data_IF_901144927285
#
_entry.id   IF_901144927285
#
_cell.length_a   1.000
_cell.length_b   1.000
_cell.length_c   1.000
_cell.angle_alpha   90.00
_cell.angle_beta   90.00
_cell.angle_gamma   90.00
#
_symmetry.space_group_name_H-M   'P 1'
#
loop_
_entity.id
_entity.type
_entity.pdbx_description
1 polymer ?
#
# COMPACT_ATOMS: atom_id res chain seq x y z
N UNK A 1 -69.17 25.97 31.84
CA UNK A 1 -68.43 25.10 30.55
C UNK A 1 -67.22 26.19 30.02
N UNK A 2 -65.78 26.14 30.90
CA UNK A 2 -64.78 26.81 29.92
C UNK A 2 -64.61 26.15 28.18
N UNK A 3 -64.57 27.28 27.53
CA UNK A 3 -64.48 26.88 26.13
C UNK A 3 -63.13 26.64 26.05
N UNK A 4 -62.53 25.59 25.73
CA UNK A 4 -61.21 25.44 25.30
C UNK A 4 -60.93 26.23 24.29
N UNK A 5 -59.63 26.74 24.21
CA UNK A 5 -59.45 27.94 23.38
C UNK A 5 -58.42 26.90 22.47
N UNK A 6 -59.26 26.68 21.58
CA UNK A 6 -58.25 26.25 20.19
C UNK A 6 -56.90 26.48 19.67
N UNK A 7 -55.20 26.24 20.09
CA UNK A 7 -54.45 26.57 19.62
C UNK A 7 -54.04 25.59 18.04
N UNK A 8 -53.58 26.69 17.25
CA UNK A 8 -53.22 25.34 16.24
C UNK A 8 -51.16 24.68 16.72
N UNK A 9 -51.45 24.31 15.73
CA UNK A 9 -50.43 23.51 16.25
C UNK A 9 -48.94 23.74 15.46
N UNK A 10 -47.82 23.55 16.43
CA UNK A 10 -46.68 24.34 16.45
C UNK A 10 -45.70 23.75 15.36
N UNK A 11 -44.95 24.31 14.61
CA UNK A 11 -43.64 24.20 13.12
C UNK A 11 -43.52 22.50 13.83
N UNK A 12 -43.17 21.78 12.55
CA UNK A 12 -42.74 20.67 12.61
C UNK A 12 -44.14 19.25 13.20
N UNK A 13 -45.27 19.79 13.24
CA UNK A 13 -46.53 19.23 13.97
C UNK A 13 -47.63 19.61 12.97
N UNK A 14 -48.59 18.27 12.76
CA UNK A 14 -49.87 18.59 12.31
C UNK A 14 -51.12 17.99 13.12
N UNK A 15 -52.14 18.25 13.11
CA UNK A 15 -53.30 17.30 13.59
C UNK A 15 -54.39 17.57 12.65
N UNK A 16 -54.96 15.72 12.20
CA UNK A 16 -55.34 15.58 10.91
C UNK A 16 -57.39 15.22 11.43
N UNK A 17 -57.49 15.20 13.43
CA UNK A 17 -58.39 14.74 13.98
C UNK A 17 -58.90 16.07 14.35
N UNK A 18 -60.46 15.85 14.50
CA UNK A 18 -61.01 17.26 14.85
C UNK A 18 -61.32 16.78 16.95
N UNK A 19 -60.98 17.80 17.58
CA UNK A 19 -61.11 18.13 18.85
C UNK A 19 -59.95 17.07 19.69
N UNK A 20 -59.07 16.65 18.85
CA UNK A 20 -57.94 16.36 19.91
C UNK A 20 -57.17 17.26 20.72
N UNK A 21 -56.34 16.99 21.58
CA UNK A 21 -55.31 17.75 22.51
C UNK A 21 -54.17 17.97 22.56
N UNK A 22 -53.80 16.52 21.48
CA UNK A 22 -52.08 17.03 20.98
C UNK A 22 -52.09 16.68 19.43
N UNK A 23 -51.08 17.40 19.29
CA UNK A 23 -50.50 17.40 17.66
C UNK A 23 -49.32 15.90 17.65
N UNK A 24 -49.69 15.77 16.37
CA UNK A 24 -48.81 14.11 15.43
C UNK A 24 -47.47 15.48 15.07
N UNK A 25 -46.30 14.31 15.22
CA UNK A 25 -45.29 15.17 14.62
C UNK A 25 -45.37 14.57 13.19
N UNK A 26 -44.66 15.60 12.29
CA UNK A 26 -44.34 15.50 10.84
C UNK A 26 -43.63 13.79 10.97
N UNK A 27 -43.75 13.14 9.86
CA UNK A 27 -43.15 11.57 10.07
C UNK A 27 -41.64 12.14 9.32
N UNK A 28 -40.85 10.72 9.21
CA UNK A 28 -39.50 10.69 8.80
C UNK A 28 -39.31 11.08 7.61
N UNK A 29 -38.21 11.54 6.91
CA UNK A 29 -37.86 12.42 5.81
C UNK A 29 -38.72 13.97 5.36
N UNK A 30 -39.55 14.17 6.62
CA UNK A 30 -40.03 15.70 6.39
C UNK A 30 -40.21 16.39 7.61
N UNK A 31 -40.36 17.56 7.09
CA UNK A 31 -40.20 18.92 8.02
C UNK A 31 -41.36 19.51 7.89
N UNK A 32 -41.66 20.80 9.01
CA UNK A 32 -42.66 22.01 8.28
C UNK A 32 -42.03 22.89 9.19
N UNK A 33 -42.09 23.71 8.12
CA UNK A 33 -41.60 25.56 8.43
C UNK A 33 -42.64 25.99 9.17
N UNK A 34 -44.01 25.98 8.81
CA UNK A 34 -45.38 26.58 9.48
C UNK A 34 -46.07 25.71 10.47
N UNK A 35 -46.67 26.35 11.46
CA UNK A 35 -47.50 26.02 12.23
C UNK A 35 -48.93 25.75 11.68
N UNK A 36 -50.16 25.03 12.30
CA UNK A 36 -50.98 24.73 11.96
C UNK A 36 -51.75 23.78 10.77
N UNK A 37 -50.49 22.65 10.62
CA UNK A 37 -50.50 22.16 9.46
C UNK A 37 -51.75 20.58 9.84
N UNK A 38 -52.54 20.46 8.58
CA UNK A 38 -53.94 19.60 9.30
C UNK A 38 -53.44 18.38 8.87
N UNK A 39 -52.64 18.04 7.94
CA UNK A 39 -52.76 16.43 7.70
C UNK A 39 -50.92 16.48 7.86
N UNK A 40 -50.52 14.65 7.78
CA UNK A 40 -49.23 14.62 7.42
C UNK A 40 -48.62 15.08 5.73
N UNK A 41 -49.48 15.50 4.84
CA UNK A 41 -49.17 15.74 3.63
C UNK A 41 -48.65 16.86 3.28
N UNK A 42 -49.43 17.28 4.78
CA UNK A 42 -48.53 19.08 4.17
C UNK A 42 -47.25 19.26 4.92
N UNK A 43 -46.87 18.45 5.57
CA UNK A 43 -45.28 18.39 5.82
C UNK A 43 -44.34 18.48 4.55
N UNK A 44 -43.53 18.86 4.30
CA UNK A 44 -42.77 19.31 3.12
C UNK A 44 -41.49 17.88 3.17
N UNK A 45 -41.44 17.45 2.00
CA UNK A 45 -40.43 15.99 2.03
C UNK A 45 -39.39 16.46 1.70
N UNK A 46 -38.23 15.79 2.63
CA UNK A 46 -37.28 15.52 1.69
C UNK A 46 -36.66 15.41 0.50
N UNK A 47 -35.67 15.82 -0.49
CA UNK A 47 -35.32 15.49 -1.82
C UNK A 47 -34.98 13.63 -1.91
N UNK A 48 -34.90 13.35 -2.74
CA UNK A 48 -34.76 11.97 -2.53
C UNK A 48 -33.68 11.19 -2.09
N UNK A 49 -32.44 12.91 -2.07
CA UNK A 49 -30.77 12.12 -1.66
C UNK A 49 -30.71 12.42 -0.61
N UNK A 50 -31.51 12.98 0.52
CA UNK A 50 -31.77 13.25 1.51
C UNK A 50 -32.50 12.82 2.29
N UNK A 51 -32.42 12.67 3.66
CA UNK A 51 -32.92 11.90 4.57
C UNK A 51 -32.61 12.71 6.04
N UNK A 52 -33.83 12.40 7.04
CA UNK A 52 -33.73 12.99 8.48
C UNK A 52 -33.36 11.89 9.40
N UNK A 53 -33.21 10.83 8.71
CA UNK A 53 -32.93 9.21 9.39
C UNK A 53 -33.96 8.83 10.27
N UNK A 54 -33.66 8.56 11.56
CA UNK A 54 -35.00 8.38 12.51
C UNK A 54 -35.84 9.04 13.07
N UNK A 55 -35.10 10.59 12.73
CA UNK A 55 -35.79 11.65 13.58
C UNK A 55 -37.06 12.44 12.81
N UNK A 56 -38.27 12.52 13.65
CA UNK A 56 -39.35 13.09 13.47
C UNK A 56 -40.23 14.31 13.98
N UNK A 57 -40.31 14.91 13.27
CA UNK A 57 -40.98 16.08 13.77
C UNK A 57 -40.15 17.33 13.74
N UNK A 58 -39.36 17.28 12.51
CA UNK A 58 -38.83 18.38 12.25
C UNK A 58 -38.76 19.88 11.50
N UNK A 59 -38.21 20.71 11.93
CA UNK A 59 -39.00 22.24 12.05
C UNK A 59 -38.14 22.87 10.25
N UNK A 60 -37.11 22.24 9.94
CA UNK A 60 -36.65 22.96 8.97
C UNK A 60 -35.78 22.22 7.76
N UNK A 61 -35.21 22.45 6.56
CA UNK A 61 -35.37 21.72 5.92
C UNK A 61 -33.16 21.61 6.30
N UNK A 62 -32.71 22.12 6.90
CA UNK A 62 -31.57 21.72 7.52
C UNK A 62 -31.44 20.20 8.15
N UNK A 63 -32.64 20.04 8.65
CA UNK A 63 -32.65 18.18 9.06
C UNK A 63 -32.68 16.90 7.99
N UNK A 64 -32.78 17.63 7.05
CA UNK A 64 -32.84 16.96 5.55
C UNK A 64 -31.03 16.53 5.42
N UNK A 65 -30.78 15.98 5.73
CA UNK A 65 -28.95 15.54 5.66
C UNK A 65 -28.78 14.64 4.54
N UNK A 66 -28.02 14.38 3.87
CA UNK A 66 -27.49 13.80 2.43
C UNK A 66 -27.72 12.08 3.04
N UNK A 67 -28.25 11.20 2.57
CA UNK A 67 -28.27 9.51 2.64
C UNK A 67 -27.07 9.23 2.94
N UNK A 68 -27.13 8.34 3.97
CA UNK A 68 -26.10 7.26 3.97
C UNK A 68 -25.49 6.00 3.25
N UNK A 69 -24.83 5.88 2.62
CA UNK A 69 -24.53 4.54 2.01
C UNK A 69 -24.18 5.36 0.59
N UNK A 70 -25.06 5.86 0.11
CA UNK A 70 -25.47 6.34 -1.32
C UNK A 70 -25.00 7.92 -1.76
N UNK A 71 -24.41 9.19 -0.82
CA UNK A 71 -24.50 9.78 -0.90
C UNK A 71 -23.63 10.54 0.54
N UNK A 72 -22.66 12.00 0.02
CA UNK A 72 -21.99 12.72 0.49
C UNK A 72 -22.14 14.38 0.77
N UNK A 73 -21.55 14.74 1.23
CA UNK A 73 -22.28 16.68 1.04
C UNK A 73 -20.40 16.96 0.60
N UNK A 74 -20.83 17.47 -0.56
CA UNK A 74 -20.23 18.22 -1.30
C UNK A 74 -19.64 19.84 -0.24
N UNK A 75 -18.69 20.42 -0.65
CA UNK A 75 -18.65 21.80 -0.57
C UNK A 75 -19.70 22.79 -0.33
N UNK A 76 -20.32 22.57 -1.70
CA UNK A 76 -21.41 23.65 -2.04
C UNK A 76 -22.92 23.37 -1.33
N UNK A 77 -22.64 22.21 -0.19
CA UNK A 77 -23.60 21.80 0.94
C UNK A 77 -25.23 20.71 -0.12
N UNK A 78 -24.22 20.54 -1.60
CA UNK A 78 -24.90 19.58 -2.25
C UNK A 78 -24.58 18.02 -2.23
N UNK A 79 -25.65 16.95 -2.02
CA UNK A 79 -25.72 15.55 -1.99
C UNK A 79 -25.07 15.27 -3.62
N UNK A 80 -23.63 15.02 -3.50
CA UNK A 80 -23.04 14.19 -4.39
C UNK A 80 -23.23 12.07 -3.97
N UNK A 81 -22.95 11.79 -5.08
CA UNK A 81 -23.03 9.63 -4.89
C UNK A 81 -21.83 9.71 -4.78
N UNK A 82 -21.73 8.96 -3.04
CA UNK A 82 -20.90 8.41 -2.15
C UNK A 82 -19.31 7.76 -3.84
N UNK A 83 -18.51 8.15 -3.88
CA UNK A 83 -17.34 7.70 -4.61
C UNK A 83 -16.42 6.10 -4.02
N UNK A 84 -16.48 5.80 -5.53
CA UNK A 84 -15.87 3.97 -5.49
C UNK A 84 -14.78 4.06 -4.60
N UNK A 85 -14.71 3.32 -3.49
CA UNK A 85 -13.65 3.00 -2.44
C UNK A 85 -13.60 4.19 -1.34
N UNK A 86 -14.83 4.88 -1.55
CA UNK A 86 -14.87 5.54 -0.09
C UNK A 86 -16.32 4.76 0.78
N UNK A 87 -15.93 5.43 2.35
CA UNK A 87 -17.27 4.56 2.96
C UNK A 87 -18.08 6.19 3.58
N UNK A 88 -19.72 5.81 3.36
CA UNK A 88 -20.60 6.92 3.48
C UNK A 88 -21.47 6.78 3.96
N UNK A 89 -20.41 6.12 5.80
CA UNK A 89 -21.53 5.63 6.68
C UNK A 89 -22.63 6.41 7.56
N UNK A 90 -22.39 7.66 7.16
CA UNK A 90 -23.93 8.52 8.09
C UNK A 90 -24.06 9.21 7.45
N UNK A 91 -25.05 9.71 7.74
CA UNK A 91 -25.74 10.91 7.39
C UNK A 91 -25.26 12.30 7.14
N UNK A 92 -25.53 12.84 6.36
CA UNK A 92 -24.95 14.34 6.14
C UNK A 92 -23.44 14.56 6.02
N UNK A 93 -22.41 13.32 6.16
CA UNK A 93 -21.41 12.90 6.02
C UNK A 93 -20.67 14.00 4.73
N UNK A 94 -19.70 14.61 5.31
CA UNK A 94 -19.01 15.57 4.44
C UNK A 94 -17.98 14.87 3.74
N UNK A 95 -17.30 15.68 2.62
CA UNK A 95 -16.28 15.52 1.76
C UNK A 95 -15.02 14.91 2.46
N UNK A 96 -14.57 15.64 3.55
CA UNK A 96 -13.68 15.86 4.74
C UNK A 96 -13.31 14.75 5.08
N UNK A 97 -15.04 14.19 5.52
CA UNK A 97 -15.18 13.30 6.85
C UNK A 97 -15.28 11.44 6.29
N UNK A 98 -14.67 11.46 5.17
CA UNK A 98 -15.36 10.56 4.00
C UNK A 98 -13.96 9.12 4.47
N UNK A 99 -13.78 8.13 4.91
CA UNK A 99 -12.91 7.56 4.96
C UNK A 99 -12.91 6.32 3.51
N UNK A 100 -11.78 5.85 3.78
CA UNK A 100 -11.67 4.44 2.58
C UNK A 100 -12.38 3.25 3.14
N UNK A 101 -12.80 2.59 2.21
CA UNK A 101 -12.89 0.86 2.23
C UNK A 101 -11.89 0.44 2.75
N UNK A 102 -12.07 -0.99 3.59
CA UNK A 102 -10.92 -1.69 3.37
C UNK A 102 -10.28 -2.00 1.82
N UNK A 103 -9.19 -1.78 1.58
CA UNK A 103 -8.24 -2.32 0.43
C UNK A 103 -8.20 -0.72 -0.42
N UNK A 104 -9.05 0.17 0.25
CA UNK A 104 -8.93 1.10 -0.52
C UNK A 104 -7.64 2.63 0.20
N UNK A 105 -7.57 3.72 -0.50
CA UNK A 105 -6.85 4.39 -0.20
C UNK A 105 -6.89 6.24 -0.60
N UNK A 106 -6.51 7.28 -0.09
CA UNK A 106 -6.58 8.32 -0.55
C UNK A 106 -5.60 9.23 -0.23
N UNK A 107 -5.26 10.47 -1.25
CA UNK A 107 -4.14 11.03 -0.81
C UNK A 107 -4.26 12.30 0.15
N UNK A 108 -5.10 12.91 -0.07
CA UNK A 108 -5.87 13.99 0.78
C UNK A 108 -7.43 13.74 1.09
N UNK A 109 -7.93 14.12 2.18
CA UNK A 109 -9.38 14.35 2.65
C UNK A 109 -10.19 15.52 1.90
N UNK A 110 -9.51 16.03 0.76
CA UNK A 110 -9.70 17.25 -0.17
C UNK A 110 -10.58 16.51 -1.31
N UNK A 111 -9.80 15.02 -1.54
CA UNK A 111 -9.87 14.36 -3.21
C UNK A 111 -11.52 13.62 -2.51
N UNK A 112 -11.80 13.32 -3.91
CA UNK A 112 -12.98 12.22 -4.21
C UNK A 112 -12.60 10.89 -4.84
N UNK A 113 -11.16 11.01 -4.88
CA UNK A 113 -10.58 9.89 -5.91
C UNK A 113 -9.92 9.05 -4.48
N UNK A 114 -10.40 7.86 -4.66
CA UNK A 114 -9.98 6.29 -3.58
C UNK A 114 -9.56 5.69 -4.59
N UNK A 115 -8.04 5.58 -4.37
CA UNK A 115 -7.55 4.41 -5.06
C UNK A 115 -7.47 3.09 -4.62
N UNK A 116 -7.60 1.87 -5.27
CA UNK A 116 -7.39 0.46 -5.16
C UNK A 116 -6.01 0.03 -5.03
N UNK A 117 -5.62 -0.39 -3.50
CA UNK A 117 -4.55 -0.98 -3.28
C UNK A 117 -3.62 -2.28 -4.25
N UNK A 118 -4.60 -2.83 -4.96
CA UNK A 118 -4.03 -3.94 -5.66
C UNK A 118 -3.61 -3.81 -6.73
N UNK A 119 -3.73 -2.53 -7.27
CA UNK A 119 -3.15 -1.66 -8.33
C UNK A 119 -1.52 -1.72 -8.65
N UNK A 120 -0.92 -1.76 -7.61
CA UNK A 120 0.83 -2.23 -7.62
C UNK A 120 1.06 -3.72 -7.93
N UNK A 121 -0.06 -4.89 -7.96
CA UNK A 121 0.50 -6.32 -8.05
C UNK A 121 -0.53 -6.75 -9.62
N UNK A 122 0.45 -7.05 -10.38
CA UNK A 122 0.38 -7.75 -11.75
C UNK A 122 -1.25 -8.90 -12.12
N UNK A 123 -1.56 -9.34 -10.88
CA UNK A 123 -2.53 -10.46 -10.55
C UNK A 123 -3.73 -10.13 -9.89
N UNK A 124 -4.28 -10.19 -10.69
CA UNK A 124 -5.84 -10.03 -10.05
C UNK A 124 -6.76 -11.52 -9.33
N UNK A 125 -6.44 -11.40 -8.44
CA UNK A 125 -6.79 -12.92 -7.64
C UNK A 125 -7.17 -12.98 -6.17
N UNK A 126 -8.08 -13.32 -5.74
CA UNK A 126 -8.52 -13.13 -4.47
C UNK A 126 -7.38 -13.02 -2.91
N UNK A 127 -5.95 -13.53 -3.30
CA UNK A 127 -5.29 -13.16 -2.22
C UNK A 127 -4.11 -11.88 -2.37
N UNK A 128 -4.84 -11.64 -3.70
CA UNK A 128 -4.27 -9.77 -3.76
C UNK A 128 -4.92 -9.30 -3.69
N UNK A 129 -6.48 -9.10 -3.46
CA UNK A 129 -7.44 -8.33 -2.60
C UNK A 129 -7.33 -8.83 -1.06
N UNK A 130 -7.35 -9.66 -0.59
CA UNK A 130 -7.12 -9.99 1.17
C UNK A 130 -5.63 -9.13 1.30
N UNK A 131 -4.59 -9.61 0.45
CA UNK A 131 -3.57 -8.70 0.76
C UNK A 131 -3.98 -7.31 0.98
N UNK A 132 -4.46 -6.40 0.16
CA UNK A 132 -5.11 -5.00 -0.06
C UNK A 132 -6.05 -4.68 1.38
N UNK A 133 -6.77 -5.70 1.29
CA UNK A 133 -7.79 -4.83 2.52
C UNK A 133 -6.77 -5.26 4.01
N UNK A 134 -5.99 -6.07 4.33
CA UNK A 134 -5.05 -6.13 5.35
C UNK A 134 -4.05 -4.67 5.26
N UNK A 135 -3.72 -4.33 4.34
CA UNK A 135 -2.49 -3.59 4.27
C UNK A 135 -3.70 -2.02 4.54
N UNK A 136 -4.47 -1.61 3.69
CA UNK A 136 -4.73 -0.17 3.37
C UNK A 136 -6.41 -0.22 4.09
N UNK A 137 -6.55 0.47 5.17
CA UNK A 137 -7.86 0.62 5.70
C UNK A 137 -8.26 -0.77 6.09
N UNK A 138 -7.50 -1.29 7.10
CA UNK A 138 -7.52 -2.86 7.35
C UNK A 138 -9.23 -2.55 8.76
N UNK A 139 -9.63 -4.03 9.34
CA UNK A 139 -10.99 -3.91 9.79
C UNK A 139 -9.90 -3.90 11.06
N UNK A 140 -10.13 -3.18 11.74
CA UNK A 140 -9.70 -3.68 13.64
C UNK A 140 -10.47 -4.95 14.00
N UNK A 141 -10.01 -6.08 14.60
CA UNK A 141 -10.52 -7.39 15.29
C UNK A 141 -10.93 -6.95 16.11
N UNK A 142 -10.45 -6.28 17.09
CA UNK A 142 -11.34 -5.66 18.52
C UNK A 142 -12.90 -5.12 18.19
N UNK A 143 -12.97 -3.93 17.13
CA UNK A 143 -13.70 -3.10 16.73
C UNK A 143 -14.86 -3.53 15.67
N UNK A 144 -14.38 -4.53 14.90
CA UNK A 144 -14.86 -5.11 13.57
C UNK A 144 -15.38 -3.47 12.98
N UNK A 145 -15.03 -2.92 12.68
CA UNK A 145 -15.17 -1.56 12.36
C UNK A 145 -13.41 -1.24 11.43
N UNK A 146 -13.47 -0.78 10.06
CA UNK A 146 -11.97 0.08 9.43
C UNK A 146 -11.36 1.26 10.32
N UNK A 147 -10.26 1.17 10.26
CA UNK A 147 -9.36 2.39 10.96
C UNK A 147 -9.22 3.57 10.53
N UNK A 148 -10.03 3.29 9.10
CA UNK A 148 -10.41 4.72 8.19
C UNK A 148 -11.84 5.31 8.52
N UNK A 149 -12.60 4.21 8.82
CA UNK A 149 -14.14 4.79 9.46
C UNK A 149 -14.44 5.81 9.95
N UNK A 150 -14.86 6.98 9.55
CA UNK A 150 -15.26 8.25 10.22
C UNK A 150 -13.85 8.81 10.65
N UNK A 151 -12.47 8.37 10.44
CA UNK A 151 -11.48 9.27 10.06
C UNK A 151 -10.87 10.29 9.33
N UNK A 152 -10.80 11.62 10.14
CA UNK A 152 -10.00 12.74 9.27
C UNK A 152 -8.57 12.69 9.55
N UNK A 153 -7.67 12.27 8.40
CA UNK A 153 -6.30 12.04 8.30
C UNK A 153 -5.46 13.55 8.62
N UNK A 154 -4.56 13.42 9.05
CA UNK A 154 -3.69 14.67 8.91
C UNK A 154 -2.46 14.21 7.47
N UNK A 155 -1.93 12.70 8.33
CA UNK A 155 -1.14 12.62 7.23
C UNK A 155 -1.72 10.93 6.16
N UNK A 156 -1.76 10.77 5.14
CA UNK A 156 -2.22 9.39 4.31
C UNK A 156 -1.85 8.33 4.77
N UNK A 157 -0.79 8.28 5.88
CA UNK A 157 -0.13 6.77 6.38
C UNK A 157 -1.14 6.57 7.27
N UNK A 158 -1.83 6.99 8.13
CA UNK A 158 -2.69 6.85 9.20
C UNK A 158 -3.82 6.30 8.38
N UNK A 159 -4.05 5.87 7.06
CA UNK A 159 -4.72 4.64 6.36
C UNK A 159 -3.99 3.06 6.62
N UNK A 160 -3.02 3.44 6.71
CA UNK A 160 -2.30 2.15 6.81
C UNK A 160 -2.32 1.04 8.00
N UNK A 161 -1.93 -0.42 8.09
CA UNK A 161 -1.63 -0.94 8.85
C UNK A 161 -0.33 -1.11 9.57
N UNK A 162 -0.17 -1.42 10.67
CA UNK A 162 0.57 -1.28 11.42
C UNK A 162 1.98 -1.82 10.61
N UNK A 163 3.06 -1.32 10.88
CA UNK A 163 3.52 -1.85 10.01
C UNK A 163 4.15 -1.31 8.17
N UNK A 164 3.31 -0.82 8.00
CA UNK A 164 2.76 0.27 6.33
C UNK A 164 3.14 1.57 6.65
N UNK A 165 3.62 1.92 5.26
CA UNK A 165 3.70 3.37 4.83
C UNK A 165 3.43 3.88 3.79
N UNK A 166 3.23 4.88 3.04
CA UNK A 166 3.59 5.37 1.65
C UNK A 166 2.17 5.62 1.18
N UNK A 167 2.35 5.77 -0.39
CA UNK A 167 1.20 5.47 -1.13
C UNK A 167 0.72 3.83 -1.17
N UNK A 168 -0.49 4.04 -1.02
CA UNK A 168 -1.13 2.46 -1.32
C UNK A 168 -0.35 1.54 -0.11
N UNK A 169 -0.36 2.51 1.00
CA UNK A 169 0.72 1.39 1.78
C UNK A 169 1.37 0.63 1.36
N UNK A 170 2.22 0.58 0.30
CA UNK A 170 2.94 -0.43 0.02
C UNK A 170 4.04 -0.58 0.24
N UNK A 171 4.84 0.68 1.06
CA UNK A 171 6.37 0.64 1.80
C UNK A 171 6.09 -0.19 3.03
N UNK A 172 7.44 -0.88 4.06
CA UNK A 172 7.26 -0.79 5.08
C UNK A 172 7.36 0.32 5.82
N UNK A 173 7.38 0.35 6.65
CA UNK A 173 7.44 1.46 7.84
C UNK A 173 9.09 1.29 8.69
N UNK A 174 9.50 2.26 8.82
CA UNK A 174 10.86 2.13 9.56
C UNK A 174 10.72 0.98 10.74
N UNK A 175 11.91 0.25 10.87
CA UNK A 175 12.25 -1.28 11.50
C UNK A 175 11.09 -2.49 11.33
N UNK A 176 10.52 -2.32 10.02
CA UNK A 176 9.76 -3.60 9.27
C UNK A 176 10.66 -4.16 8.19
N UNK A 177 10.09 -5.17 7.51
CA UNK A 177 10.87 -5.68 6.68
C UNK A 177 9.83 -6.68 5.65
N UNK A 178 9.79 -6.48 4.42
CA UNK A 178 8.71 -7.35 3.26
C UNK A 178 9.50 -8.60 3.20
N UNK A 179 8.62 -9.73 3.89
CA UNK A 179 8.91 -10.64 4.23
C UNK A 179 7.64 -11.83 3.99
N UNK A 180 7.71 -12.90 3.02
CA UNK A 180 6.33 -13.41 2.88
C UNK A 180 4.94 -12.80 2.97
N UNK A 181 5.32 -12.09 1.50
CA UNK A 181 3.99 -11.28 1.12
C UNK A 181 3.45 -10.28 2.33
N UNK A 182 4.02 -9.86 3.48
CA UNK A 182 3.67 -8.62 4.43
C UNK A 182 5.07 -8.06 5.10
N UNK A 183 4.86 -7.17 5.34
CA UNK A 183 6.05 -6.42 6.32
C UNK A 183 5.94 -7.18 7.74
N UNK A 184 6.73 -7.50 7.75
CA UNK A 184 7.03 -7.78 9.38
C UNK A 184 7.72 -6.85 10.07
N UNK A 185 7.76 -6.96 11.63
CA UNK A 185 8.97 -6.15 12.63
C UNK A 185 10.27 -6.40 12.42
N UNK A 186 10.89 -6.22 12.36
CA UNK A 186 12.75 -6.59 12.65
C UNK A 186 12.71 -6.84 13.92
N UNK A 187 13.71 -8.07 14.21
CA UNK A 187 13.67 -8.64 15.34
C UNK A 187 14.82 -7.30 16.22
N UNK A 188 14.83 -7.31 17.53
CA UNK A 188 15.33 -6.14 17.71
C UNK A 188 15.50 -4.78 17.78
N UNK A 189 14.36 -4.15 17.10
CA UNK A 189 14.18 -3.34 17.07
C UNK A 189 15.33 -2.35 15.85
N UNK A 190 15.30 -3.06 15.02
CA UNK A 190 16.16 -2.54 13.87
C UNK A 190 17.82 -1.88 14.42
N UNK A 191 17.96 -2.23 15.48
CA UNK A 191 19.70 -1.92 15.82
C UNK A 191 20.07 -3.02 15.34
N UNK A 192 21.10 -2.84 14.16
CA UNK A 192 21.95 -3.63 14.17
C UNK A 192 23.45 -4.02 15.37
N UNK A 193 23.48 -5.41 15.39
CA UNK A 193 23.99 -5.08 16.34
C UNK A 193 25.86 -5.08 15.94
N UNK A 194 26.58 -4.37 17.39
CA UNK A 194 28.20 -4.56 16.61
C UNK A 194 28.66 -5.75 15.98
N UNK A 195 28.38 -6.87 17.14
CA UNK A 195 28.53 -8.51 16.70
C UNK A 195 28.29 -8.39 14.98
N UNK A 196 27.10 -8.44 14.53
CA UNK A 196 26.52 -8.34 13.33
C UNK A 196 27.84 -7.39 12.08
N UNK A 197 27.96 -5.94 12.71
CA UNK A 197 29.21 -5.19 11.90
C UNK A 197 30.08 -5.85 11.89
N UNK A 198 31.06 -6.57 12.60
CA UNK A 198 32.04 -7.23 13.41
C UNK A 198 32.29 -8.26 12.34
N UNK A 199 31.04 -9.06 11.94
CA UNK A 199 30.73 -10.28 11.00
C UNK A 199 30.91 -10.06 9.72
N UNK A 200 30.20 -9.14 9.16
CA UNK A 200 30.02 -8.57 7.72
C UNK A 200 30.94 -8.03 7.50
N UNK A 201 32.09 -7.32 8.19
CA UNK A 201 33.00 -6.70 8.20
C UNK A 201 34.27 -7.89 7.94
N UNK A 202 34.53 -8.61 8.92
CA UNK A 202 35.45 -9.40 8.32
C UNK A 202 34.88 -10.73 7.51
N UNK A 203 33.82 -11.14 7.51
CA UNK A 203 33.63 -11.49 5.94
C UNK A 203 34.06 -10.55 4.36
N UNK A 204 33.74 -9.60 4.82
CA UNK A 204 33.93 -8.85 3.73
C UNK A 204 35.46 -8.54 2.70
N UNK A 205 36.27 -8.84 4.47
CA UNK A 205 38.16 -8.24 4.36
C UNK A 205 38.90 -10.20 4.25
N UNK A 206 37.87 -10.85 4.41
CA UNK A 206 38.35 -11.72 4.23
C UNK A 206 37.94 -12.28 2.57
N UNK A 207 37.07 -11.96 2.06
CA UNK A 207 37.08 -12.26 0.91
C UNK A 207 37.56 -11.14 -0.27
N UNK A 208 38.14 -9.95 0.00
CA UNK A 208 38.87 -9.19 -0.48
C UNK A 208 40.03 -9.95 -0.43
N UNK A 209 40.95 -10.05 0.47
CA UNK A 209 41.93 -11.20 0.43
C UNK A 209 42.18 -12.16 -0.14
N UNK A 210 41.61 -13.25 -0.12
CA UNK A 210 41.32 -14.23 -1.42
C UNK A 210 41.46 -13.66 -2.77
N UNK A 211 40.35 -12.28 -3.18
CA UNK A 211 40.28 -11.79 -4.35
C UNK A 211 41.73 -11.35 -4.75
N UNK A 212 42.22 -10.48 -3.80
CA UNK A 212 43.81 -10.21 -4.01
C UNK A 212 44.67 -11.44 -4.22
N UNK A 213 44.48 -12.41 -3.41
CA UNK A 213 45.44 -13.67 -3.65
C UNK A 213 45.21 -14.12 -5.25
N UNK A 214 43.88 -14.68 -5.29
CA UNK A 214 43.86 -14.85 -6.82
C UNK A 214 44.24 -14.35 -8.02
N UNK A 215 44.36 -12.87 -7.47
CA UNK A 215 45.43 -12.01 -8.84
C UNK A 215 46.60 -12.25 -8.96
N UNK A 216 47.49 -12.17 -7.50
CA UNK A 216 48.50 -12.34 -7.29
C UNK A 216 48.99 -13.60 -7.74
N UNK A 217 48.09 -14.63 -7.66
CA UNK A 217 48.20 -16.29 -8.11
C UNK A 217 48.66 -16.23 -9.89
N UNK A 218 47.48 -15.30 -10.03
CA UNK A 218 47.15 -15.40 -11.78
C UNK A 218 48.67 -14.80 -12.03
N UNK A 219 48.72 -13.52 -11.82
CA UNK A 219 50.29 -12.86 -12.30
C UNK A 219 51.40 -13.48 -11.71
N UNK A 220 51.73 -14.35 -10.79
CA UNK A 220 52.80 -15.19 -10.67
C UNK A 220 52.89 -16.53 -11.87
N UNK A 221 51.62 -16.76 -12.11
CA UNK A 221 51.65 -17.87 -13.23
C UNK A 221 52.11 -16.97 -14.34
N UNK A 222 51.35 -15.83 -14.93
CA UNK A 222 51.67 -15.07 -16.51
C UNK A 222 53.52 -15.01 -16.55
N UNK A 223 54.12 -14.65 -15.26
CA UNK A 223 55.66 -14.15 -15.48
C UNK A 223 56.40 -15.88 -15.68
N UNK A 224 56.00 -16.94 -15.21
CA UNK A 224 56.51 -17.91 -15.12
C UNK A 224 56.41 -18.64 -16.69
N UNK A 225 55.40 -18.14 -17.11
CA UNK A 225 54.84 -18.73 -17.96
C UNK A 225 55.75 -17.59 -19.59
N UNK A 226 56.04 -16.15 -18.85
CA UNK A 226 56.74 -15.27 -19.87
C UNK A 226 58.20 -16.02 -19.65
N UNK A 227 58.82 -16.08 -18.80
CA UNK A 227 60.13 -16.71 -18.34
C UNK A 227 60.52 -17.81 -18.95
N UNK A 228 59.10 -18.58 -18.78
CA UNK A 228 59.69 -20.16 -19.85
C UNK A 228 59.04 -20.06 -21.26
N UNK A 229 58.65 -19.11 -22.08
CA UNK A 229 58.55 -18.70 -23.51
C UNK A 229 59.48 -18.13 -24.10
N UNK A 230 60.09 -17.45 -23.23
CA UNK A 230 61.51 -16.80 -23.40
C UNK A 230 63.24 -17.63 -23.14
N UNK A 231 62.78 -18.85 -22.36
CA UNK A 231 63.91 -20.04 -22.35
C UNK A 231 64.15 -20.61 -23.60
N UNK A 232 62.57 -20.62 -23.88
CA UNK A 232 62.40 -22.02 -25.34
C UNK A 232 63.11 -21.16 -26.44
N UNK A 233 62.36 -19.01 -26.61
CA UNK A 233 63.33 -18.85 -27.81
C UNK A 233 64.36 -18.31 -27.66
N UNK A 234 64.65 -18.68 -26.76
CA UNK A 234 66.76 -18.33 -26.60
C UNK A 234 67.50 -19.98 -27.24
N UNK A 235 66.47 -20.95 -27.31
CA UNK A 235 67.31 -22.41 -27.34
C UNK A 235 66.41 -22.90 -29.23
N UNK A 236 65.66 -22.05 -29.37
CA UNK A 236 64.93 -22.35 -30.90
C UNK A 236 65.13 -21.14 -31.75
N UNK A 237 66.48 -20.55 -32.64
CA UNK A 237 66.34 -19.77 -33.63
C UNK A 237 65.76 -20.04 -34.67
N UNK A 238 64.60 -19.37 -34.70
CA UNK A 238 63.48 -19.76 -35.79
C UNK A 238 62.05 -18.73 -36.05
N UNK A 239 62.44 -17.81 -36.79
CA UNK A 239 61.20 -16.65 -37.29
C UNK A 239 59.89 -17.77 -37.47
N UNK A 240 59.03 -17.33 -36.37
CA UNK A 240 57.36 -17.97 -36.27
C UNK A 240 56.74 -16.50 -35.97
N UNK A 241 55.77 -16.14 -36.72
CA UNK A 241 54.95 -14.86 -35.92
C UNK A 241 53.71 -15.83 -35.44
N UNK A 242 53.85 -16.42 -34.51
CA UNK A 242 52.74 -16.30 -33.45
C UNK A 242 51.93 -15.18 -33.39
N UNK A 243 50.64 -14.56 -33.75
CA UNK A 243 49.87 -14.32 -33.32
C UNK A 243 49.12 -14.34 -32.45
N UNK A 244 49.25 -13.79 -30.74
CA UNK A 244 48.50 -14.20 -29.56
C UNK A 244 47.82 -13.70 -29.12
N UNK A 245 46.66 -14.73 -29.49
CA UNK A 245 45.05 -14.38 -29.42
C UNK A 245 45.18 -14.43 -27.68
N UNK A 246 45.89 -13.74 -26.91
CA UNK A 246 45.25 -13.70 -25.32
C UNK A 246 43.50 -13.18 -25.47
N UNK A 247 42.91 -14.21 -25.40
CA UNK A 247 41.42 -14.21 -25.18
C UNK A 247 41.41 -14.03 -23.32
N UNK A 248 41.46 -12.40 -23.50
CA UNK A 248 40.96 -11.74 -22.08
C UNK A 248 39.55 -12.19 -21.25
N UNK A 249 39.93 -13.38 -20.53
CA UNK A 249 38.74 -13.93 -20.30
C UNK A 249 38.19 -12.97 -18.59
N UNK A 250 38.82 -12.05 -18.18
CA UNK A 250 38.27 -11.11 -17.66
C UNK A 250 37.41 -10.29 -18.32
N UNK A 251 37.41 -9.77 -19.58
CA UNK A 251 36.59 -9.23 -20.12
C UNK A 251 35.46 -9.60 -20.06
N UNK A 252 35.54 -11.04 -21.25
CA UNK A 252 34.49 -11.56 -21.42
C UNK A 252 33.55 -12.35 -19.93
N UNK A 253 34.03 -12.22 -18.88
CA UNK A 253 32.80 -12.54 -17.58
C UNK A 253 32.24 -11.11 -17.24
N UNK A 254 33.03 -9.80 -17.37
CA UNK A 254 32.47 -8.88 -17.05
C UNK A 254 31.42 -8.46 -17.95
N UNK A 255 31.00 -8.88 -19.49
CA UNK A 255 30.60 -8.88 -20.28
C UNK A 255 29.51 -9.35 -19.92
N UNK A 256 29.54 -10.64 -19.41
CA UNK A 256 28.78 -11.89 -19.45
C UNK A 256 27.79 -11.43 -18.14
N UNK A 257 27.90 -10.73 -16.66
CA UNK A 257 27.69 -10.50 -16.14
C UNK A 257 26.48 -9.17 -16.12
N UNK A 258 27.09 -8.59 -16.90
CA UNK A 258 26.61 -7.19 -17.55
C UNK A 258 25.47 -7.53 -18.61
N UNK A 259 25.69 -8.34 -19.28
CA UNK A 259 24.32 -8.96 -20.49
C UNK A 259 23.36 -9.49 -19.27
N UNK A 260 23.74 -10.22 -18.66
CA UNK A 260 22.42 -10.89 -17.14
C UNK A 260 21.81 -9.88 -16.51
N UNK A 261 22.46 -8.95 -16.41
CA UNK A 261 21.77 -7.84 -15.24
C UNK A 261 20.64 -6.86 -16.33
N UNK A 262 21.23 -6.88 -17.08
CA UNK A 262 20.45 -5.88 -18.60
C UNK A 262 19.47 -7.14 -18.67
N UNK A 263 19.52 -7.96 -19.13
CA UNK A 263 18.05 -9.06 -19.11
C UNK A 263 17.32 -9.23 -18.38
N UNK A 264 17.82 -9.68 -16.80
CA UNK A 264 16.55 -9.79 -15.83
C UNK A 264 16.25 -8.32 -15.57
N UNK A 265 16.73 -7.19 -16.02
CA UNK A 265 15.52 -5.64 -15.70
C UNK A 265 14.44 -5.52 -16.75
N UNK A 266 15.00 -6.51 -17.67
CA UNK A 266 13.90 -6.23 -18.92
C UNK A 266 12.22 -6.34 -18.49
N UNK A 267 12.19 -7.07 -18.01
CA UNK A 267 9.98 -7.32 -17.41
C UNK A 267 9.87 -6.25 -17.00
N UNK A 268 10.92 -5.21 -15.57
CA UNK A 268 10.97 -4.55 -15.18
C UNK A 268 10.93 -3.08 -15.79
N UNK A 269 11.62 -2.71 -16.78
CA UNK A 269 12.13 -1.47 -17.39
C UNK A 269 10.71 -1.76 -18.70
N UNK A 270 10.31 -2.71 -19.43
CA UNK A 270 9.23 -2.46 -20.57
C UNK A 270 7.95 -2.80 -19.50
N UNK A 271 7.25 -2.16 -18.61
CA UNK A 271 6.23 -2.55 -18.14
C UNK A 271 4.70 -3.17 -19.34
N UNK A 272 4.97 -2.00 -19.95
CA UNK A 272 3.57 -2.02 -20.98
C UNK A 272 3.39 -2.99 -21.42
N UNK A 273 4.58 -4.27 -21.68
CA UNK A 273 4.38 -5.43 -22.40
C UNK A 273 4.08 -6.64 -21.95
N UNK A 274 3.15 -7.36 -22.85
CA UNK A 274 2.58 -8.57 -22.23
C UNK A 274 3.91 -9.72 -22.07
N UNK A 275 4.84 -10.12 -21.55
CA UNK A 275 5.74 -10.98 -21.71
C UNK A 275 4.71 -12.28 -21.37
N UNK A 276 5.36 -13.17 -21.94
CA UNK A 276 5.03 -14.60 -21.53
C UNK A 276 5.54 -15.27 -19.84
N UNK A 277 4.49 -15.88 -19.08
CA UNK A 277 5.35 -15.69 -17.69
C UNK A 277 6.34 -17.15 -17.95
N UNK A 278 6.40 -17.72 -18.92
CA UNK A 278 7.67 -18.90 -18.59
C UNK A 278 8.66 -18.07 -19.02
N UNK A 279 8.53 -17.03 -20.10
CA UNK A 279 9.85 -16.32 -20.01
C UNK A 279 10.27 -15.35 -19.05
N UNK A 280 9.17 -14.72 -18.33
CA UNK A 280 9.99 -14.05 -17.32
C UNK A 280 10.37 -14.46 -16.41
N UNK A 281 9.59 -16.03 -16.02
CA UNK A 281 10.41 -16.99 -14.86
C UNK A 281 11.73 -17.38 -15.46
N UNK A 282 11.99 -17.59 -16.53
CA UNK A 282 12.77 -17.65 -17.32
C UNK A 282 14.24 -16.67 -16.71
N UNK A 283 13.94 -15.15 -17.65
CA UNK A 283 14.54 -14.08 -17.07
C UNK A 283 15.20 -14.22 -15.62
N UNK A 284 13.76 -14.26 -14.76
CA UNK A 284 14.69 -14.01 -13.14
C UNK A 284 15.05 -15.42 -12.71
N UNK A 285 15.00 -16.47 -13.20
CA UNK A 285 16.39 -17.64 -12.92
C UNK A 285 18.02 -17.34 -13.28
N UNK A 286 17.79 -16.70 -14.62
CA UNK A 286 18.88 -16.14 -15.17
C UNK A 286 19.74 -15.15 -14.53
N UNK A 287 18.53 -14.18 -14.21
CA UNK A 287 18.96 -12.88 -13.32
C UNK A 287 19.32 -13.29 -11.88
N UNK A 288 19.07 -14.01 -10.99
CA UNK A 288 19.41 -14.30 -9.40
C UNK A 288 20.38 -13.97 -9.41
N UNK A 289 21.66 -15.29 -10.18
CA UNK A 289 23.16 -14.63 -9.96
C UNK A 289 23.89 -13.56 -10.04
N UNK A 290 23.57 -12.96 -11.19
CA UNK A 290 23.71 -11.81 -11.55
C UNK A 290 23.38 -10.19 -10.85
N UNK A 291 22.15 -10.50 -10.33
CA UNK A 291 21.46 -9.04 -9.72
C UNK A 291 21.99 -9.32 -8.52
N UNK A 292 22.77 -8.07 -7.60
CA UNK A 292 23.34 -7.13 -6.34
C UNK A 292 21.77 -7.58 -5.59
N UNK A 293 20.57 -8.02 -6.12
CA UNK A 293 19.98 -8.58 -5.27
C UNK A 293 19.58 -9.96 -4.43
N UNK A 294 20.76 -10.37 -4.90
CA UNK A 294 21.58 -11.47 -3.57
C UNK A 294 22.15 -11.06 -2.37
N UNK A 295 21.86 -9.53 -1.96
CA UNK A 295 22.64 -8.71 -0.96
C UNK A 295 20.92 -8.33 -0.13
N UNK A 296 20.08 -8.19 -0.77
CA UNK A 296 18.83 -8.32 -0.43
C UNK A 296 18.32 -8.97 0.35
N UNK A 297 18.44 -10.35 -0.51
CA UNK A 297 18.18 -12.23 -0.12
C UNK A 297 19.23 -12.41 1.01
N UNK A 298 20.22 -12.15 1.10
CA UNK A 298 21.40 -11.79 1.76
C UNK A 298 21.17 -11.86 3.24
N UNK A 299 20.79 -10.53 3.28
CA UNK A 299 19.99 -10.11 4.61
C UNK A 299 18.96 -9.83 4.89
N UNK A 300 18.48 -10.55 4.53
CA UNK A 300 17.07 -11.24 4.58
C UNK A 300 17.17 -12.37 5.18
N UNK A 301 17.86 -13.22 4.87
CA UNK A 301 18.35 -14.77 5.11
C UNK A 301 19.20 -14.95 6.64
N UNK A 302 19.93 -13.62 6.20
CA UNK A 302 20.83 -13.71 7.66
C UNK A 302 20.10 -13.04 8.92
N UNK A 303 19.22 -12.30 8.25
CA UNK A 303 18.27 -11.71 9.77
C UNK A 303 17.38 -13.29 10.45
N UNK A 304 16.93 -14.03 9.62
CA UNK A 304 16.35 -15.33 10.02
C UNK A 304 17.17 -16.05 10.39
N UNK A 305 18.46 -16.44 10.10
CA UNK A 305 19.10 -17.00 10.32
C UNK A 305 20.64 -16.52 11.82
N UNK A 306 19.83 -15.29 12.18
CA UNK A 306 20.39 -14.74 12.96
C UNK A 306 19.38 -14.79 14.15
N UNK A 307 18.14 -14.82 14.09
CA UNK A 307 17.11 -15.02 14.37
C UNK A 307 16.75 -16.60 15.41
N UNK A 308 17.00 -17.55 14.14
CA UNK A 308 17.32 -19.01 14.68
C UNK A 308 18.26 -19.36 15.50
N UNK A 309 19.35 -18.88 15.58
CA UNK A 309 20.57 -18.95 16.42
C UNK A 309 20.51 -18.45 17.80
N UNK A 310 19.31 -17.25 17.61
CA UNK A 310 19.63 -16.69 18.70
C UNK A 310 18.49 -17.24 19.70
N UNK A 311 17.28 -17.97 19.31
CA UNK A 311 16.34 -18.87 19.47
C UNK A 311 16.88 -19.89 20.37
N UNK A 312 17.94 -20.32 19.68
CA UNK A 312 18.41 -21.50 20.82
C UNK A 312 19.70 -21.14 21.62
N UNK A 313 19.70 -20.36 22.57
CA UNK A 313 20.57 -19.72 22.91
C UNK A 313 19.75 -19.39 24.25
N UNK A 314 18.84 -19.48 24.60
CA UNK A 314 17.55 -19.58 25.39
C UNK A 314 17.07 -20.76 26.27
#
# INVERSE_FOLDING_TARGET
SSKGKCSVCPIGQYQDGKGETSCKACGIDSYSKEPGKSSNADCTSCSADRSTGTVIGNTDESACLCKKTDYYQNKDKKCEKCPAGASCSTNGIKLFELGAIPGYWRSSTNTTYFKDCRSSILTLNEKAEQAAQQRCCPIDSATNISICENNTFTNPDEQCAVGYQGALCAACAPNYVYTNDACKQCPGGGKIDSVFLALVSSCGIFYVAVFIGLICVKEREDEEEETFEARINTKVGGNSSKVSATTNNSTTIGQLIMFGQILSSMPVTFDGVPWPPEFVAFLASIGAPFNLDFLSAFTVRLCVLLWWLYKDMD
#
